data_IF_908633592985
#
_entry.id   IF_908633592985
#
_cell.length_a   1.000
_cell.length_b   1.000
_cell.length_c   1.000
_cell.angle_alpha   90.00
_cell.angle_beta   90.00
_cell.angle_gamma   90.00
#
_symmetry.space_group_name_H-M   'P 1'
#
loop_
_entity.id
_entity.type
_entity.pdbx_description
1 polymer ?
#
# COMPACT_ATOMS: atom_id res chain seq x y z
N UNK A 1 5.07 -13.42 -3.88
CA UNK A 1 4.31 -11.98 -4.13
C UNK A 1 5.30 -11.38 -5.39
N UNK A 2 6.66 -11.46 -4.98
CA UNK A 2 7.79 -10.63 -5.98
C UNK A 2 7.70 -11.21 -7.34
N UNK A 3 7.86 -12.69 -7.24
CA UNK A 3 8.28 -13.65 -8.34
C UNK A 3 7.27 -13.24 -9.32
N UNK A 4 6.25 -13.19 -8.34
CA UNK A 4 4.54 -13.36 -9.37
C UNK A 4 5.02 -11.91 -10.34
N UNK A 5 5.39 -10.87 -9.84
CA UNK A 5 5.25 -9.81 -10.42
C UNK A 5 6.53 -9.57 -11.57
N UNK A 6 7.67 -10.66 -11.13
CA UNK A 6 8.94 -10.66 -12.18
C UNK A 6 8.11 -11.49 -13.67
N UNK A 7 7.38 -12.38 -13.06
CA UNK A 7 6.93 -13.25 -14.11
C UNK A 7 5.54 -12.89 -15.08
N UNK A 8 5.23 -11.73 -14.53
CA UNK A 8 3.99 -11.01 -15.10
C UNK A 8 4.53 -9.80 -16.01
N UNK A 9 5.85 -9.51 -16.07
CA UNK A 9 6.43 -8.61 -16.50
C UNK A 9 6.88 -9.24 -18.04
N UNK A 10 6.79 -10.97 -17.65
CA UNK A 10 7.73 -11.63 -19.07
C UNK A 10 7.08 -12.19 -19.92
N UNK A 11 5.66 -12.72 -19.53
CA UNK A 11 5.18 -13.52 -19.92
C UNK A 11 3.60 -13.23 -20.50
N UNK A 12 3.59 -12.97 -21.85
CA UNK A 12 2.31 -12.64 -22.77
C UNK A 12 1.03 -12.87 -22.40
N UNK A 13 0.76 -12.15 -21.79
CA UNK A 13 -0.54 -12.44 -20.63
C UNK A 13 -2.04 -12.27 -21.45
N UNK A 14 -2.16 -11.71 -22.65
CA UNK A 14 -3.41 -11.32 -22.93
C UNK A 14 -4.38 -12.03 -23.05
N UNK A 15 -3.75 -13.33 -23.72
CA UNK A 15 -5.02 -14.67 -23.79
C UNK A 15 -5.21 -14.87 -22.34
N UNK A 16 -5.00 -14.93 -21.45
CA UNK A 16 -4.83 -15.51 -19.87
C UNK A 16 -5.78 -14.47 -19.42
N UNK A 17 -5.42 -13.07 -19.59
CA UNK A 17 -5.84 -11.75 -19.17
C UNK A 17 -7.64 -11.87 -19.45
N UNK A 18 -7.69 -11.58 -21.26
CA UNK A 18 -9.22 -11.37 -21.86
C UNK A 18 -10.01 -13.47 -21.19
N UNK A 19 -9.45 -14.41 -20.54
CA UNK A 19 -10.25 -15.27 -20.42
C UNK A 19 -10.91 -15.23 -18.71
N UNK A 20 -9.64 -14.91 -18.37
CA UNK A 20 -10.18 -14.26 -16.74
C UNK A 20 -11.49 -13.29 -16.90
N UNK A 21 -10.92 -12.08 -17.74
CA UNK A 21 -11.89 -11.01 -17.55
C UNK A 21 -13.57 -11.59 -17.88
N UNK A 22 -13.80 -12.33 -19.05
CA UNK A 22 -15.09 -12.65 -19.15
C UNK A 22 -15.55 -13.48 -18.33
N UNK A 23 -14.73 -13.87 -17.15
CA UNK A 23 -15.82 -14.72 -16.03
C UNK A 23 -16.01 -13.87 -14.65
N UNK A 24 -15.36 -12.38 -15.08
CA UNK A 24 -15.82 -12.02 -13.43
C UNK A 24 -16.87 -10.87 -13.66
N UNK A 25 -17.47 -10.80 -12.22
CA UNK A 25 -18.63 -9.94 -12.23
C UNK A 25 -18.54 -8.28 -12.61
N UNK A 26 -19.71 -7.56 -12.70
CA UNK A 26 -19.40 -6.44 -13.33
C UNK A 26 -18.85 -5.33 -11.81
N UNK A 27 -17.46 -3.97 -12.67
CA UNK A 27 -16.81 -3.28 -12.19
C UNK A 27 -15.24 -3.99 -11.64
N UNK A 28 -15.23 -5.22 -11.51
CA UNK A 28 -13.88 -5.47 -11.32
C UNK A 28 -13.30 -5.57 -12.34
N UNK A 29 -13.58 -5.91 -13.54
CA UNK A 29 -12.62 -6.39 -14.90
C UNK A 29 -12.48 -5.21 -15.49
N UNK A 30 -12.82 -3.84 -14.86
CA UNK A 30 -12.90 -2.14 -15.52
C UNK A 30 -11.36 -1.98 -14.63
N UNK A 31 -11.39 -2.13 -13.03
CA UNK A 31 -9.68 -2.20 -12.81
C UNK A 31 -8.92 -2.75 -12.95
N UNK A 32 -8.85 -4.30 -12.92
CA UNK A 32 -8.07 -4.60 -14.22
C UNK A 32 -7.17 -4.42 -15.10
N UNK A 33 -8.57 -3.98 -15.97
CA UNK A 33 -8.19 -3.63 -17.50
C UNK A 33 -7.29 -1.83 -16.96
N UNK A 34 -7.53 -1.11 -16.38
CA UNK A 34 -6.99 -0.23 -16.18
C UNK A 34 -5.82 -0.24 -15.42
N UNK A 35 -5.57 -1.36 -14.74
CA UNK A 35 -4.38 -1.40 -13.73
C UNK A 35 -3.34 -2.28 -14.93
N UNK A 36 -3.86 -2.86 -15.82
CA UNK A 36 -3.25 -3.64 -17.21
C UNK A 36 -2.91 -2.77 -18.17
N UNK A 37 -3.21 -1.54 -18.17
CA UNK A 37 -3.17 -0.47 -19.42
C UNK A 37 -2.27 0.02 -18.28
N UNK A 38 -2.03 0.57 -16.83
CA UNK A 38 -0.61 1.08 -16.85
C UNK A 38 0.57 0.68 -16.26
N UNK A 39 0.27 -0.76 -16.52
CA UNK A 39 1.49 -1.90 -16.21
C UNK A 39 1.68 -1.67 -17.67
N UNK A 40 1.18 -1.48 -18.49
CA UNK A 40 1.53 -1.45 -19.95
C UNK A 40 2.31 0.07 -20.79
N UNK A 41 1.93 0.86 -19.66
CA UNK A 41 1.98 2.02 -20.29
C UNK A 41 4.16 2.18 -19.62
N UNK A 42 4.10 1.46 -18.02
CA UNK A 42 5.20 1.71 -17.99
C UNK A 42 6.25 0.75 -18.28
N UNK A 43 5.89 -0.80 -18.83
CA UNK A 43 6.28 -1.96 -19.47
C UNK A 43 7.53 -1.09 -20.51
N UNK A 44 7.44 0.19 -21.13
CA UNK A 44 8.43 0.58 -22.04
C UNK A 44 9.28 1.47 -21.47
N UNK A 45 9.09 1.93 -20.47
CA UNK A 45 9.98 3.20 -19.90
C UNK A 45 11.12 2.43 -18.65
N UNK A 46 12.22 1.36 -18.89
CA UNK A 46 12.95 1.03 -18.31
C UNK A 46 13.07 2.11 -17.07
N UNK A 47 13.52 3.36 -17.07
CA UNK A 47 14.16 4.28 -16.29
C UNK A 47 12.87 4.20 -15.36
N UNK A 48 11.48 4.31 -15.99
CA UNK A 48 10.77 4.58 -14.76
C UNK A 48 10.55 3.02 -13.74
N UNK A 49 10.66 2.08 -14.10
CA UNK A 49 10.26 0.89 -13.33
C UNK A 49 11.63 0.86 -12.49
N UNK A 50 12.86 1.14 -13.27
CA UNK A 50 13.92 1.26 -12.24
C UNK A 50 13.85 2.16 -10.79
N UNK A 51 13.46 3.58 -11.31
CA UNK A 51 12.82 4.89 -10.35
C UNK A 51 12.04 4.25 -9.04
N UNK A 52 10.63 3.44 -9.70
CA UNK A 52 9.79 2.97 -8.75
C UNK A 52 10.05 2.01 -7.63
N UNK A 53 11.12 0.89 -8.38
CA UNK A 53 11.65 -0.42 -7.58
C UNK A 53 12.73 0.47 -6.46
N UNK A 54 13.44 1.67 -6.67
CA UNK A 54 14.53 2.18 -5.96
C UNK A 54 13.60 2.57 -4.74
N UNK A 55 12.58 3.54 -5.33
CA UNK A 55 11.69 4.03 -4.20
C UNK A 55 11.24 3.04 -3.50
N UNK A 56 10.43 1.77 -4.08
CA UNK A 56 9.91 1.04 -3.21
C UNK A 56 10.74 0.47 -2.35
N UNK A 57 11.99 0.04 -2.53
CA UNK A 57 13.19 -0.74 -1.74
C UNK A 57 13.57 0.95 -0.85
N UNK A 58 13.58 1.62 -1.09
CA UNK A 58 13.52 3.49 0.18
C UNK A 58 12.30 3.09 0.84
N UNK A 59 11.35 3.29 0.31
CA UNK A 59 9.77 2.90 1.47
C UNK A 59 10.15 1.59 2.39
N UNK A 60 10.86 0.56 2.00
CA UNK A 60 10.17 -0.75 2.75
C UNK A 60 11.48 -0.26 3.78
N UNK A 61 12.71 0.13 3.27
CA UNK A 61 13.84 0.53 4.06
C UNK A 61 13.40 1.19 5.32
N UNK A 62 12.73 2.53 4.71
CA UNK A 62 12.19 3.22 5.78
C UNK A 62 11.26 3.13 6.44
N UNK A 63 10.42 1.73 6.34
CA UNK A 63 9.41 1.33 7.51
C UNK A 63 10.42 0.50 8.44
N UNK A 64 11.53 -0.34 7.46
CA UNK A 64 12.22 -1.45 9.06
C UNK A 64 12.83 -0.57 9.23
N UNK A 65 13.45 0.97 9.60
CA UNK A 65 13.97 1.52 10.55
C UNK A 65 13.39 2.78 11.24
N UNK A 66 12.22 2.31 10.60
CA UNK A 66 10.89 3.46 11.73
C UNK A 66 10.52 2.15 12.82
N UNK A 67 10.07 0.75 12.64
CA UNK A 67 10.07 0.02 13.67
C UNK A 67 11.18 -0.06 14.70
N UNK A 68 12.35 -0.15 13.81
CA UNK A 68 13.21 -0.60 14.59
C UNK A 68 13.60 1.02 15.82
N UNK A 69 13.45 2.05 15.24
CA UNK A 69 13.25 3.20 15.98
C UNK A 69 12.64 3.10 17.51
N UNK A 70 11.26 2.86 16.79
CA UNK A 70 10.12 2.20 18.02
C UNK A 70 10.57 1.47 19.08
N UNK A 71 11.76 0.16 18.64
CA UNK A 71 11.57 -0.82 19.15
C UNK A 71 13.16 -0.10 20.23
N UNK A 72 14.02 0.49 19.47
CA UNK A 72 14.69 1.39 20.43
C UNK A 72 14.22 2.27 21.75
N UNK A 73 12.99 2.95 21.37
CA UNK A 73 12.87 3.74 22.40
C UNK A 73 11.95 3.04 23.31
N UNK A 74 11.26 1.96 23.16
CA UNK A 74 10.32 0.85 23.63
C UNK A 74 11.67 0.30 25.06
N UNK A 75 12.98 0.77 24.67
CA UNK A 75 13.83 -0.40 25.41
C UNK A 75 14.29 -1.69 25.11
N UNK A 76 14.02 -1.76 23.83
CA UNK A 76 15.18 -3.27 23.75
C UNK A 76 16.13 -2.87 22.95
N UNK A 77 17.04 -3.62 23.33
CA UNK A 77 18.46 -3.39 23.10
C UNK A 77 19.05 -4.83 22.83
N UNK A 78 18.80 -5.93 22.96
CA UNK A 78 18.60 -7.27 22.97
C UNK A 78 18.71 -7.85 21.01
N UNK A 79 17.42 -7.07 20.98
CA UNK A 79 17.70 -7.34 18.89
C UNK A 79 18.44 -6.98 18.42
N UNK A 80 19.76 -7.24 17.37
CA UNK A 80 20.43 -6.61 16.56
C UNK A 80 19.48 -5.70 15.26
N UNK A 81 20.09 -4.71 14.61
CA UNK A 81 19.02 -3.86 13.59
C UNK A 81 18.58 -4.89 12.55
N UNK A 82 19.70 -5.75 12.60
CA UNK A 82 19.91 -6.56 11.33
C UNK A 82 18.94 -7.52 11.12
N UNK A 83 18.66 -7.82 12.75
CA UNK A 83 17.23 -8.91 12.61
C UNK A 83 15.98 -8.19 12.22
N UNK A 84 15.59 -6.78 12.17
CA UNK A 84 14.57 -6.44 11.57
C UNK A 84 14.71 -6.77 10.11
N UNK A 85 15.15 -6.27 9.36
CA UNK A 85 15.50 -6.69 7.98
C UNK A 85 14.75 -8.40 7.91
N UNK A 86 15.18 -8.91 8.60
CA UNK A 86 14.26 -10.42 8.55
C UNK A 86 13.06 -10.44 8.77
N UNK A 87 12.79 -10.10 10.41
CA UNK A 87 11.69 -10.04 10.53
C UNK A 87 10.29 -9.56 10.32
N UNK A 88 10.31 -8.40 10.06
CA UNK A 88 9.71 -7.24 9.66
C UNK A 88 9.25 -7.13 8.34
N UNK A 89 9.72 -7.51 7.13
CA UNK A 89 9.45 -8.27 6.04
C UNK A 89 7.94 -9.62 6.26
N UNK A 90 8.73 -10.71 7.34
CA UNK A 90 7.94 -12.05 7.01
C UNK A 90 6.11 -11.37 8.09
N UNK A 91 6.74 -10.30 9.15
CA UNK A 91 5.13 -9.99 9.95
C UNK A 91 4.42 -9.09 8.55
N UNK A 92 5.12 -8.29 7.73
CA UNK A 92 4.18 -7.86 6.84
C UNK A 92 3.65 -9.08 5.56
N UNK A 93 3.94 -9.72 5.50
CA UNK A 93 3.93 -11.53 4.19
C UNK A 93 2.77 -12.04 5.94
N UNK A 94 2.75 -12.11 6.73
CA UNK A 94 1.95 -12.58 7.41
C UNK A 94 0.74 -11.52 8.05
N UNK A 95 0.54 -10.43 7.74
CA UNK A 95 0.11 -9.13 7.93
C UNK A 95 -1.13 -9.69 6.27
N UNK A 96 -0.54 -10.05 5.29
CA UNK A 96 -1.43 -9.65 4.21
C UNK A 96 -2.72 -11.31 4.37
N UNK A 97 -2.26 -12.07 5.20
CA UNK A 97 -3.44 -13.17 5.18
C UNK A 97 -4.52 -12.17 5.79
N UNK A 98 -6.00 -12.91 5.26
CA UNK A 98 -7.05 -11.65 5.27
C UNK A 98 -8.01 -12.18 6.40
N UNK A 99 -7.17 -12.99 7.69
CA UNK A 99 -8.01 -13.53 8.80
C UNK A 99 -8.66 -12.32 10.04
N UNK A 100 -7.68 -11.11 9.54
CA UNK A 100 -8.67 -10.27 10.35
C UNK A 100 -8.17 -8.41 9.51
N UNK A 101 -8.91 -7.27 10.17
CA UNK A 101 -8.81 -6.04 9.73
C UNK A 101 -7.41 -5.46 10.03
N UNK A 102 -6.81 -5.05 8.73
CA UNK A 102 -5.31 -4.54 8.68
C UNK A 102 -4.68 -5.16 10.18
N UNK A 103 -4.58 -6.64 9.68
CA UNK A 103 -4.10 -7.40 11.04
C UNK A 103 -3.99 -7.29 12.43
N UNK A 104 -5.06 -6.37 12.55
CA UNK A 104 -4.97 -6.52 14.33
C UNK A 104 -5.39 -7.88 14.88
N UNK A 105 -4.14 -8.75 15.86
CA UNK A 105 -4.26 -9.34 16.57
C UNK A 105 -3.02 -10.05 16.05
N UNK A 106 -3.57 -10.16 14.60
CA UNK A 106 -2.08 -10.91 13.59
C UNK A 106 -0.64 -10.30 13.46
N UNK A 107 -0.32 -9.35 13.53
CA UNK A 107 0.28 -8.25 13.33
C UNK A 107 1.09 -8.27 15.21
N UNK A 108 0.32 -8.48 15.87
CA UNK A 108 0.86 -8.26 17.50
C UNK A 108 1.56 -9.74 17.62
N UNK A 109 0.78 -10.58 17.60
CA UNK A 109 1.10 -11.66 17.67
C UNK A 109 2.30 -12.01 17.02
N UNK A 110 2.67 -11.40 16.06
CA UNK A 110 4.09 -11.91 14.94
C UNK A 110 4.73 -11.01 15.62
N UNK A 111 4.88 -9.83 16.30
CA UNK A 111 5.78 -8.76 16.40
C UNK A 111 6.32 -9.68 17.67
N UNK A 112 5.08 -10.23 18.46
CA UNK A 112 5.20 -10.52 20.27
C UNK A 112 6.17 -11.93 20.32
N UNK A 113 6.05 -12.66 19.08
CA UNK A 113 6.44 -14.03 18.56
C UNK A 113 8.24 -13.87 18.24
N UNK A 114 8.23 -12.76 17.64
CA UNK A 114 9.41 -12.56 17.10
C UNK A 114 10.40 -11.83 18.25
N UNK A 115 9.67 -11.04 18.45
CA UNK A 115 10.61 -10.70 19.68
C UNK A 115 10.92 -11.69 20.79
N UNK A 116 10.20 -12.25 21.16
CA UNK A 116 10.45 -13.41 22.07
C UNK A 116 11.47 -14.60 21.53
N UNK A 117 11.86 -14.61 19.95
CA UNK A 117 12.54 -15.39 19.66
C UNK A 117 13.66 -15.08 19.40
N UNK A 118 14.33 -13.60 19.05
CA UNK A 118 15.40 -12.88 19.26
C UNK A 118 15.82 -12.44 20.89
N UNK A 119 15.17 -12.86 21.83
CA UNK A 119 15.59 -12.78 23.33
C UNK A 119 14.80 -11.65 23.89
N UNK A 120 13.84 -10.70 23.45
CA UNK A 120 13.61 -9.96 23.92
C UNK A 120 12.03 -10.23 24.67
N UNK A 121 11.61 -9.11 25.53
CA UNK A 121 10.30 -9.96 26.17
C UNK A 121 9.21 -9.84 24.95
N UNK A 122 7.77 -10.42 24.57
CA UNK A 122 6.99 -10.73 24.15
C UNK A 122 6.00 -9.10 24.43
N UNK A 123 5.93 -8.63 25.97
CA UNK A 123 5.53 -7.69 25.94
C UNK A 123 5.61 -6.65 25.23
N UNK A 124 7.49 -6.10 25.07
CA UNK A 124 8.02 -5.57 24.01
C UNK A 124 7.66 -5.48 22.50
N UNK A 125 7.47 -6.80 22.12
CA UNK A 125 7.33 -7.04 20.72
C UNK A 125 5.66 -6.05 20.55
N UNK A 126 4.45 -6.64 21.39
CA UNK A 126 3.64 -6.07 21.33
C UNK A 126 3.14 -4.51 21.37
N UNK A 127 3.97 -3.86 22.17
CA UNK A 127 4.13 -2.32 22.58
C UNK A 127 4.59 -1.94 21.39
N UNK A 128 5.83 -2.12 20.30
CA UNK A 128 5.95 -1.98 19.00
C UNK A 128 5.31 -1.79 19.09
N UNK A 129 4.23 -3.07 17.68
CA UNK A 129 3.42 -3.16 17.10
C UNK A 129 2.18 -2.10 17.15
N UNK A 130 1.62 -2.04 18.75
CA UNK A 130 0.51 -0.75 19.27
C UNK A 130 1.47 0.90 18.55
N UNK A 131 2.40 0.92 19.06
CA UNK A 131 2.74 2.57 18.61
C UNK A 131 2.44 2.23 17.19
N UNK A 132 3.24 1.83 16.50
CA UNK A 132 3.42 1.54 15.18
C UNK A 132 2.33 1.56 14.31
N UNK A 133 1.18 1.08 15.05
CA UNK A 133 -0.25 1.37 14.26
C UNK A 133 -0.89 2.41 14.98
N UNK A 134 -0.39 2.77 16.11
CA UNK A 134 -1.00 4.85 16.52
C UNK A 134 -0.22 5.15 15.70
N UNK A 135 0.37 5.24 15.24
CA UNK A 135 1.35 6.48 14.43
C UNK A 135 0.94 6.53 13.06
N UNK A 136 0.45 5.28 12.38
CA UNK A 136 0.30 4.58 11.30
C UNK A 136 -1.63 5.39 11.04
N UNK A 137 -2.46 5.70 11.91
CA UNK A 137 -3.62 5.58 12.31
C UNK A 137 -3.62 7.71 12.60
N UNK A 138 -2.93 7.70 13.21
CA UNK A 138 -2.33 9.25 13.49
C UNK A 138 -1.96 10.30 11.91
N UNK A 139 -1.28 9.59 11.32
CA UNK A 139 -0.68 9.99 9.39
C UNK A 139 -1.49 9.98 9.07
N UNK A 140 -2.92 8.67 9.09
CA UNK A 140 -3.70 8.58 8.03
C UNK A 140 -5.14 9.56 8.23
N UNK A 141 -5.07 9.86 9.66
CA UNK A 141 -5.92 11.24 9.90
C UNK A 141 -5.39 12.71 9.43
N UNK A 142 -4.39 12.74 9.72
CA UNK A 142 -3.59 14.00 8.70
C UNK A 142 -4.02 14.23 7.77
N UNK A 143 -3.78 12.67 7.28
CA UNK A 143 -3.74 12.95 5.52
C UNK A 143 -5.45 13.08 5.21
N UNK A 144 -6.16 12.57 6.29
CA UNK A 144 -7.64 12.60 5.55
C UNK A 144 -8.28 14.32 6.28
N UNK A 145 -7.69 14.60 7.13
CA UNK A 145 -7.91 16.37 7.21
C UNK A 145 -7.33 17.12 6.04
N UNK A 146 -6.37 16.80 5.77
CA UNK A 146 -5.43 17.43 4.31
C UNK A 146 -6.70 17.57 3.15
N UNK A 147 -7.04 15.79 3.27
CA UNK A 147 -7.86 15.61 1.97
C UNK A 147 -9.57 16.28 2.31
N UNK A 148 -9.91 16.71 3.35
CA UNK A 148 -11.43 17.13 3.48
C UNK A 148 -11.32 18.98 3.13
N UNK A 149 -9.95 19.38 3.87
CA UNK A 149 -9.65 20.64 3.69
C UNK A 149 -9.34 21.26 2.48
N UNK A 150 -8.88 20.46 1.82
CA UNK A 150 -8.55 20.17 0.17
C UNK A 150 -9.04 20.33 -0.92
N UNK A 151 -10.70 19.62 -0.33
CA UNK A 151 -11.78 19.61 -1.29
C UNK A 151 -12.41 20.15 -2.71
N UNK A 152 -11.83 19.06 -3.34
CA UNK A 152 -11.95 18.44 -4.58
C UNK A 152 -12.73 19.80 -5.49
N UNK A 153 -12.02 20.69 -5.83
CA UNK A 153 -12.37 21.88 -6.89
C UNK A 153 -12.34 21.42 -8.23
N UNK A 154 -12.10 20.71 -8.70
CA UNK A 154 -12.30 19.53 -9.48
C UNK A 154 -13.30 19.14 -10.24
N UNK A 155 -14.20 18.83 -9.14
CA UNK A 155 -15.39 18.19 -9.78
C UNK A 155 -16.24 19.52 -9.80
N UNK A 156 -16.11 20.15 -8.90
CA UNK A 156 -16.91 21.39 -9.14
C UNK A 156 -16.63 22.13 -10.25
N UNK A 157 -15.85 22.25 -10.74
CA UNK A 157 -15.47 22.71 -12.00
C UNK A 157 -15.69 22.67 -13.22
N UNK A 158 -15.64 20.91 -13.41
CA UNK A 158 -16.33 20.24 -14.51
C UNK A 158 -17.82 20.01 -14.59
N UNK A 159 -18.96 20.59 -13.19
CA UNK A 159 -20.29 20.66 -13.49
C UNK A 159 -20.45 22.06 -13.61
N UNK A 160 -20.05 22.94 -12.97
CA UNK A 160 -20.10 24.14 -13.80
C UNK A 160 -20.04 24.42 -15.01
N UNK A 161 -18.70 24.20 -15.67
CA UNK A 161 -18.26 24.29 -17.32
C UNK A 161 -19.63 23.50 -18.42
N UNK A 162 -20.24 22.01 -17.78
CA UNK A 162 -20.99 21.53 -18.35
C UNK A 162 -22.68 21.86 -18.21
N UNK A 163 -22.86 22.74 -17.17
CA UNK A 163 -24.12 23.64 -17.07
C UNK A 163 -24.47 25.09 -18.08
N UNK A 164 -22.75 25.69 -18.06
CA UNK A 164 -22.52 26.59 -18.68
C UNK A 164 -22.83 26.36 -20.19
N UNK A 165 -22.61 25.01 -20.76
CA UNK A 165 -22.55 25.16 -22.61
C UNK A 165 -23.97 24.55 -22.43
N UNK A 166 -24.74 23.90 -21.39
CA UNK A 166 -26.12 23.87 -21.85
C UNK A 166 -26.87 24.82 -21.52
N UNK A 167 -26.91 25.98 -21.38
CA UNK A 167 -27.35 26.88 -20.93
C UNK A 167 -26.84 28.32 -21.80
N UNK A 168 -26.56 28.01 -22.83
CA UNK A 168 -26.03 28.56 -24.31
C UNK A 168 -27.43 29.45 -24.72
N UNK A 169 -27.49 30.86 -24.58
CA UNK A 169 -28.47 31.90 -25.17
C UNK A 169 -28.69 31.34 -27.09
N UNK A 170 -28.38 30.61 -27.69
CA UNK A 170 -28.64 30.40 -28.73
C UNK A 170 -29.85 29.31 -29.25
N UNK A 171 -30.43 28.51 -28.20
CA UNK A 171 -31.50 28.04 -29.01
C UNK A 171 -32.94 28.93 -28.61
N UNK A 172 -32.65 30.10 -28.16
CA UNK A 172 -33.97 31.11 -27.74
C UNK A 172 -34.37 31.96 -28.80
N UNK A 173 -33.80 31.79 -30.17
CA UNK A 173 -34.27 32.77 -31.07
C UNK A 173 -35.25 32.17 -31.93
#
# INVERSE_FOLDING_TARGET
LWFGTVLFIFFNYENVLRKILNILPFGIGEKIAEFVEAVRFFRNDRKALLEGFFLSVLYQGSLIAFVYLIAVIAGVSEIPWSAFFVFVPLVWVISLIPISLNALGVREASFSYFFELWGASPAQGLLVSLIFFGTSVICGIFGGIIWAVSGNRQKAKDISSVNNELVSPDEIK
#
